data_IF_643470315300
#
_entry.id   IF_643470315300
#
_cell.length_a   1.000
_cell.length_b   1.000
_cell.length_c   1.000
_cell.angle_alpha   90.00
_cell.angle_beta   90.00
_cell.angle_gamma   90.00
#
_symmetry.space_group_name_H-M   'P 1'
#
loop_
_entity.id
_entity.type
_entity.pdbx_description
1 polymer ?
#
# COMPACT_ATOMS: atom_id res chain seq x y z
N UNK A 1 9.36 18.29 -23.35
CA UNK A 1 8.69 19.32 -22.21
C UNK A 1 7.97 18.32 -21.56
N UNK A 2 8.47 18.66 -20.12
CA UNK A 2 8.08 17.55 -19.20
C UNK A 2 6.75 17.83 -18.62
N UNK A 3 5.91 17.10 -18.54
CA UNK A 3 4.14 17.39 -18.30
C UNK A 3 4.23 17.65 -16.82
N UNK A 4 3.44 18.65 -16.24
CA UNK A 4 3.89 19.10 -14.90
C UNK A 4 2.97 17.87 -14.23
N UNK A 5 3.92 17.23 -12.87
CA UNK A 5 3.37 16.24 -12.28
C UNK A 5 2.55 16.95 -11.32
N UNK A 6 0.94 16.29 -11.82
CA UNK A 6 -0.10 16.12 -11.15
C UNK A 6 -0.09 15.17 -10.27
N UNK A 7 -0.55 15.69 -8.61
CA UNK A 7 -0.67 14.88 -7.55
C UNK A 7 -0.11 13.29 -7.56
N UNK A 8 1.19 13.05 -6.35
CA UNK A 8 1.08 12.00 -6.22
C UNK A 8 0.64 11.49 -5.23
N UNK A 9 -0.63 10.13 -5.35
CA UNK A 9 -1.54 10.22 -4.68
C UNK A 9 -0.90 8.67 -4.31
N UNK A 10 0.07 8.72 -3.09
CA UNK A 10 1.21 7.94 -2.51
C UNK A 10 0.40 7.25 -1.21
N UNK A 11 -0.98 5.98 -1.82
CA UNK A 11 -1.16 5.18 -1.10
C UNK A 11 -0.23 4.72 -0.45
N UNK A 12 0.50 4.78 0.31
CA UNK A 12 1.52 3.85 0.94
C UNK A 12 0.74 2.70 2.15
N UNK A 13 1.41 1.51 1.67
CA UNK A 13 0.76 0.56 2.60
C UNK A 13 1.63 -0.45 2.61
N UNK A 14 1.48 -1.24 4.23
CA UNK A 14 2.15 -2.79 4.15
C UNK A 14 1.74 -3.70 3.04
N UNK A 15 2.66 -4.50 2.56
CA UNK A 15 2.82 -5.55 1.79
C UNK A 15 3.74 -6.28 2.19
N UNK A 16 3.45 -7.89 1.38
CA UNK A 16 3.91 -8.87 1.44
C UNK A 16 4.32 -9.59 0.44
N UNK A 17 5.32 -9.60 -0.24
CA UNK A 17 5.73 -10.57 -1.43
C UNK A 17 6.22 -11.61 -1.17
N UNK A 18 5.79 -12.80 -1.57
CA UNK A 18 6.12 -14.12 -1.63
C UNK A 18 6.88 -14.36 -2.81
N UNK A 19 8.43 -14.63 -2.00
CA UNK A 19 9.41 -15.68 -3.00
C UNK A 19 9.29 -16.78 -2.57
N UNK A 20 8.50 -17.88 -2.47
CA UNK A 20 8.59 -18.99 -2.16
C UNK A 20 7.57 -19.57 -1.29
N UNK A 21 7.36 -21.18 -0.90
CA UNK A 21 6.31 -21.39 0.08
C UNK A 21 6.61 -21.31 1.77
N UNK A 22 8.22 -20.76 1.97
CA UNK A 22 8.76 -20.33 2.89
C UNK A 22 9.48 -18.92 3.27
N UNK A 23 9.50 -18.10 2.26
CA UNK A 23 10.34 -17.31 1.85
C UNK A 23 9.33 -16.27 1.53
N UNK A 24 8.99 -14.47 2.54
CA UNK A 24 7.88 -13.86 2.42
C UNK A 24 9.18 -13.00 2.68
N UNK A 25 9.23 -11.13 1.92
CA UNK A 25 9.72 -9.88 2.03
C UNK A 25 8.63 -9.42 2.70
N UNK A 26 8.83 -8.73 3.68
CA UNK A 26 7.82 -7.35 4.06
C UNK A 26 8.46 -6.25 3.30
N UNK A 27 7.25 -5.80 2.91
CA UNK A 27 7.55 -4.15 1.50
C UNK A 27 6.74 -3.08 2.17
N UNK A 28 7.10 -1.93 2.00
CA UNK A 28 5.82 -0.76 1.88
C UNK A 28 5.50 -0.68 -0.05
N UNK A 29 4.10 -1.34 0.30
CA UNK A 29 3.96 -0.12 -1.70
C UNK A 29 3.37 0.80 -1.64
N UNK A 30 3.84 1.53 -2.10
CA UNK A 30 4.00 2.93 -2.53
C UNK A 30 3.22 2.75 -3.96
N UNK A 31 1.91 3.73 -4.29
CA UNK A 31 1.29 3.22 -5.52
C UNK A 31 1.60 5.25 -5.70
N UNK A 32 1.51 5.38 -6.88
CA UNK A 32 1.65 6.78 -7.56
C UNK A 32 0.48 7.02 -8.65
N UNK A 33 0.06 8.34 -9.60
CA UNK A 33 -0.60 8.49 -10.90
C UNK A 33 0.15 7.34 -12.11
N UNK A 34 1.03 6.65 -11.83
CA UNK A 34 2.54 6.13 -13.20
C UNK A 34 2.90 5.39 -12.52
N UNK A 35 2.95 5.04 -11.28
CA UNK A 35 4.07 3.92 -11.20
C UNK A 35 3.50 3.25 -9.74
N UNK A 36 3.66 2.15 -9.62
CA UNK A 36 4.18 1.20 -8.52
C UNK A 36 5.47 1.01 -8.33
N UNK A 37 5.62 1.37 -6.59
CA UNK A 37 7.06 1.56 -5.92
C UNK A 37 7.00 0.65 -4.74
N UNK A 38 8.25 -0.42 -5.30
CA UNK A 38 8.27 -1.50 -3.97
C UNK A 38 9.25 -1.18 -3.07
N UNK A 39 9.42 -0.54 -1.68
CA UNK A 39 10.10 -0.18 -1.06
C UNK A 39 10.41 -1.40 0.39
N UNK A 40 11.69 -1.53 0.79
CA UNK A 40 11.75 -2.05 2.16
C UNK A 40 11.15 -1.71 3.33
N UNK A 41 10.14 -2.23 3.98
CA UNK A 41 9.55 -2.52 5.24
C UNK A 41 9.97 -2.14 6.40
N UNK A 42 10.01 -0.50 7.05
CA UNK A 42 11.11 -0.30 8.12
C UNK A 42 9.62 -0.46 9.04
N UNK A 43 9.80 -1.61 10.26
CA UNK A 43 9.52 -2.13 11.00
C UNK A 43 9.98 -1.28 12.53
N UNK A 44 10.46 -0.79 12.96
CA UNK A 44 11.79 -0.08 13.46
C UNK A 44 10.59 0.99 13.46
N UNK A 45 10.71 1.96 12.90
CA UNK A 45 9.69 3.41 12.38
C UNK A 45 8.44 3.26 12.45
N UNK A 46 7.75 1.89 12.24
CA UNK A 46 6.06 1.08 12.80
C UNK A 46 6.45 1.71 14.40
N UNK A 47 6.84 0.41 14.91
CA UNK A 47 6.59 0.19 16.29
C UNK A 47 6.62 1.62 16.94
N UNK A 48 8.37 2.82 16.35
CA UNK A 48 8.01 4.48 17.24
C UNK A 48 6.58 4.84 16.93
N UNK A 49 5.98 4.61 15.76
CA UNK A 49 4.50 5.48 15.41
C UNK A 49 3.42 4.51 16.69
N UNK A 50 3.49 3.27 16.65
CA UNK A 50 2.47 2.52 17.50
C UNK A 50 2.95 3.17 18.86
N UNK A 51 4.15 3.86 19.32
CA UNK A 51 4.29 3.73 20.81
C UNK A 51 3.42 5.27 20.93
N UNK A 52 4.12 6.06 19.78
CA UNK A 52 3.42 7.44 19.78
C UNK A 52 1.74 7.63 20.09
N UNK A 53 1.25 6.71 19.19
CA UNK A 53 -0.25 6.68 18.86
C UNK A 53 -0.62 6.17 20.34
N UNK A 54 -0.28 5.70 21.28
CA UNK A 54 -0.43 4.84 22.15
C UNK A 54 -0.60 5.64 23.36
N UNK A 55 0.73 6.90 23.28
CA UNK A 55 1.47 7.49 24.47
C UNK A 55 0.39 8.85 24.17
N UNK A 56 -0.27 9.42 23.26
CA UNK A 56 -1.12 10.34 22.84
C UNK A 56 -2.38 10.06 23.16
N UNK A 57 -2.66 8.48 23.09
CA UNK A 57 -4.36 8.38 23.20
C UNK A 57 -4.12 8.41 25.00
N UNK A 58 -3.56 7.74 25.12
CA UNK A 58 -3.18 7.28 26.86
C UNK A 58 -3.40 9.20 27.41
N UNK A 59 -3.06 10.35 27.27
CA UNK A 59 -2.61 11.88 27.39
C UNK A 59 -4.10 12.12 27.38
N UNK A 60 -4.74 11.04 26.46
CA UNK A 60 -6.37 12.07 25.89
C UNK A 60 -7.33 11.51 27.02
N UNK A 61 -6.91 10.39 27.70
CA UNK A 61 -7.53 9.93 29.09
C UNK A 61 -8.09 8.22 28.56
N UNK A 62 -7.67 7.91 26.60
CA UNK A 62 -8.21 6.52 26.65
C UNK A 62 -7.87 5.63 28.01
N UNK A 63 -8.98 4.33 27.39
CA UNK A 63 -8.84 3.44 28.14
C UNK A 63 -7.59 2.19 27.83
N UNK A 64 -6.89 1.31 28.47
CA UNK A 64 -6.32 0.32 27.60
C UNK A 64 -6.37 -0.42 26.66
N UNK A 65 -7.95 -0.72 26.55
CA UNK A 65 -8.20 -1.21 25.00
C UNK A 65 -8.40 -0.24 23.99
N UNK A 66 -8.77 1.10 23.78
CA UNK A 66 -8.46 2.20 23.34
C UNK A 66 -6.99 2.49 23.16
N UNK A 67 -6.26 2.74 23.55
CA UNK A 67 -4.47 2.46 23.52
C UNK A 67 -4.11 0.99 22.74
N UNK A 68 -4.49 0.00 22.73
CA UNK A 68 -4.08 -0.97 22.38
C UNK A 68 -5.11 -0.85 20.77
N UNK A 69 -6.24 -0.80 20.35
CA UNK A 69 -6.93 -0.26 19.49
C UNK A 69 -6.51 0.50 18.59
N UNK A 70 -5.77 2.27 18.99
CA UNK A 70 -5.48 2.99 18.12
C UNK A 70 -3.96 2.58 17.54
N UNK A 71 -3.12 2.15 18.81
CA UNK A 71 -2.09 1.28 18.38
C UNK A 71 -2.39 0.19 17.03
N UNK A 72 -3.03 -0.54 17.46
CA UNK A 72 -3.44 -1.37 16.23
C UNK A 72 -3.59 -0.94 14.90
N UNK A 73 -4.75 0.82 14.69
CA UNK A 73 -4.58 1.03 13.84
C UNK A 73 -3.48 1.91 13.24
N UNK A 74 -2.33 1.72 13.80
CA UNK A 74 -0.68 2.05 13.05
C UNK A 74 -0.32 1.41 11.56
N UNK A 75 -1.36 0.46 11.29
CA UNK A 75 -1.05 0.01 9.83
C UNK A 75 -0.88 0.84 8.62
N UNK A 76 0.13 0.84 8.36
CA UNK A 76 0.46 1.66 7.20
C UNK A 76 -1.02 1.50 6.05
N UNK A 77 -1.44 2.55 5.94
CA UNK A 77 -2.57 2.44 5.00
C UNK A 77 -2.80 3.71 5.01
N UNK A 78 -1.84 5.09 4.20
CA UNK A 78 -2.04 6.42 4.47
C UNK A 78 -2.23 6.82 2.92
N UNK A 79 -3.59 6.84 2.80
CA UNK A 79 -3.88 7.61 1.38
C UNK A 79 -3.77 9.22 1.66
N UNK A 80 -2.38 9.59 1.07
CA UNK A 80 -2.18 11.20 1.14
C UNK A 80 -1.58 11.75 0.09
N UNK A 81 -2.23 12.90 -0.81
CA UNK A 81 -1.65 13.65 -1.90
C UNK A 81 -0.21 14.16 -1.53
N UNK A 82 0.77 13.66 -1.82
CA UNK A 82 1.74 14.52 -2.21
C UNK A 82 2.16 15.26 -3.78
N UNK A 83 1.45 16.67 -3.41
CA UNK A 83 1.55 17.66 -4.51
C UNK A 83 3.60 17.99 -4.66
N UNK A 84 3.75 17.93 -6.35
CA UNK A 84 4.95 18.06 -6.73
C UNK A 84 6.26 17.32 -6.33
N UNK A 85 6.20 16.27 -5.63
CA UNK A 85 7.14 14.88 -5.32
C UNK A 85 6.88 14.02 -6.60
N UNK A 86 8.27 14.35 -7.41
CA UNK A 86 8.34 13.54 -8.42
C UNK A 86 9.11 11.90 -8.44
N UNK A 87 9.18 11.30 -9.41
CA UNK A 87 10.37 9.94 -9.53
C UNK A 87 11.60 10.10 -8.85
N UNK A 88 11.93 11.10 -9.59
CA UNK A 88 13.61 11.13 -8.99
C UNK A 88 13.80 11.23 -7.56
N UNK A 89 12.46 12.29 -7.24
CA UNK A 89 12.54 12.42 -5.55
C UNK A 89 12.70 11.49 -5.09
N UNK A 90 11.35 10.12 -5.40
CA UNK A 90 11.29 9.25 -4.67
C UNK A 90 12.03 8.52 -4.77
N UNK A 91 13.47 8.34 -5.67
CA UNK A 91 13.99 7.37 -6.11
C UNK A 91 15.55 7.82 -5.03
N UNK A 92 15.26 9.32 -4.88
CA UNK A 92 16.75 9.92 -4.01
C UNK A 92 16.21 9.02 -2.51
N UNK A 93 15.09 9.21 -2.13
CA UNK A 93 14.58 8.93 -0.70
C UNK A 93 14.74 7.88 -0.44
N UNK A 94 14.48 6.77 -1.71
CA UNK A 94 14.10 5.48 -1.68
C UNK A 94 15.19 4.95 -2.77
N UNK A 95 16.63 4.49 -2.25
CA UNK A 95 17.01 4.64 -3.20
C UNK A 95 17.67 2.87 -3.64
N UNK A 96 16.58 1.70 -3.01
CA UNK A 96 16.60 0.60 -2.89
C UNK A 96 15.35 -0.06 -3.35
N UNK A 97 14.71 1.03 -3.74
CA UNK A 97 12.71 0.43 -4.42
C UNK A 97 13.20 0.32 -5.46
N UNK A 98 12.21 -0.66 -5.85
CA UNK A 98 11.91 -1.27 -7.48
C UNK A 98 10.81 -0.42 -7.58
N UNK A 99 10.75 0.32 -9.03
CA UNK A 99 9.85 0.83 -9.89
C UNK A 99 9.44 -0.22 -11.12
N UNK A 100 8.26 0.16 -10.86
CA UNK A 100 7.26 -1.24 -12.25
C UNK A 100 6.39 0.22 -12.62
N UNK A 101 6.52 0.40 -13.64
CA UNK A 101 5.84 1.22 -14.45
C UNK A 101 5.02 0.84 -15.73
N UNK A 102 4.13 1.40 -16.61
CA UNK A 102 3.26 0.73 -17.24
C UNK A 102 4.42 -0.32 -17.84
N UNK A 103 5.13 0.34 -18.62
CA UNK A 103 5.82 -0.97 -19.96
C UNK A 103 6.14 -2.28 -18.85
N UNK A 104 6.51 -1.77 -17.49
CA UNK A 104 6.94 -3.71 -17.05
C UNK A 104 6.12 -4.83 -16.46
N UNK A 105 4.29 -3.67 -16.59
CA UNK A 105 3.48 -4.72 -16.74
C UNK A 105 2.87 -5.55 -17.67
N UNK A 106 2.51 -6.91 -17.75
CA UNK A 106 2.23 -7.89 -18.82
C UNK A 106 0.21 -7.82 -18.38
N UNK A 107 0.49 -8.11 -17.10
CA UNK A 107 -1.23 -8.24 -16.09
C UNK A 107 -0.74 -7.32 -14.83
N UNK A 108 -2.02 -7.03 -14.53
CA UNK A 108 -2.32 -6.34 -13.26
C UNK A 108 -3.68 -6.61 -12.57
N UNK A 109 -3.65 -7.47 -11.72
CA UNK A 109 -5.20 -8.07 -11.14
C UNK A 109 -4.85 -8.36 -9.45
N UNK A 110 -6.24 -7.32 -9.44
CA UNK A 110 -6.60 -7.23 -7.64
C UNK A 110 -7.52 -8.05 -7.77
N UNK A 111 -6.96 -8.69 -7.26
CA UNK A 111 -8.01 -10.28 -6.20
C UNK A 111 -8.43 -9.98 -4.70
N UNK A 112 -9.72 -9.70 -5.06
CA UNK A 112 -10.17 -9.21 -3.13
C UNK A 112 -10.33 -10.20 -2.44
N UNK A 113 -10.02 -10.03 -1.11
CA UNK A 113 -10.04 -11.00 -0.12
C UNK A 113 -11.47 -11.00 0.24
N UNK A 114 -12.32 -9.45 0.07
CA UNK A 114 -13.25 -9.26 1.21
C UNK A 114 -14.33 -8.11 -0.02
N UNK A 115 -16.05 -8.54 0.34
CA UNK A 115 -16.70 -8.41 -0.38
C UNK A 115 -17.35 -6.77 -0.15
N UNK A 116 -16.91 -5.67 -1.06
CA UNK A 116 -17.59 -4.43 -0.85
C UNK A 116 -18.46 -3.99 0.11
N UNK A 117 -18.80 -4.23 1.51
CA UNK A 117 -19.73 -4.05 1.97
C UNK A 117 -20.15 -3.38 3.72
N UNK A 118 -18.65 -2.84 4.14
CA UNK A 118 -18.70 -1.65 4.98
C UNK A 118 -18.13 -0.26 5.69
N UNK A 119 -18.63 0.69 5.46
CA UNK A 119 -18.06 2.16 5.73
C UNK A 119 -18.09 1.51 7.48
N UNK A 120 -16.93 0.92 7.95
CA UNK A 120 -16.91 1.22 9.60
C UNK A 120 -15.31 1.11 9.75
N UNK A 121 -14.92 1.14 10.72
CA UNK A 121 -13.78 0.66 11.80
C UNK A 121 -13.37 -0.89 11.78
N UNK A 122 -12.44 -0.87 11.04
CA UNK A 122 -12.09 -2.63 10.92
C UNK A 122 -12.91 -3.80 11.69
N UNK A 123 -13.63 -4.78 11.15
CA UNK A 123 -14.02 -5.94 12.13
C UNK A 123 -12.68 -6.84 11.98
N UNK A 124 -11.98 -7.45 13.13
CA UNK A 124 -11.20 -8.29 13.51
C UNK A 124 -11.31 -9.46 12.28
N UNK A 125 -10.86 -9.70 11.52
CA UNK A 125 -11.22 -10.99 10.87
C UNK A 125 -10.65 -10.80 8.90
N UNK A 126 -11.17 -9.65 8.68
CA UNK A 126 -11.15 -9.14 7.11
C UNK A 126 -10.20 -9.59 6.57
N UNK A 127 -9.85 -10.56 5.64
CA UNK A 127 -8.54 -10.87 4.60
C UNK A 127 -8.24 -9.69 3.78
N UNK A 128 -7.05 -9.71 3.87
CA UNK A 128 -6.06 -9.01 3.53
C UNK A 128 -6.30 -8.73 1.61
N UNK A 129 -6.11 -8.02 0.72
CA UNK A 129 -6.06 -8.12 -0.73
C UNK A 129 -5.17 -8.48 -0.95
N UNK A 130 -5.28 -9.62 -1.97
CA UNK A 130 -4.42 -9.86 -3.16
C UNK A 130 -3.70 -9.23 -4.26
N UNK A 131 -2.93 -8.45 -4.59
CA UNK A 131 -2.29 -8.06 -5.85
C UNK A 131 -1.22 -8.43 -6.29
N UNK A 132 -1.96 -9.27 -7.73
CA UNK A 132 -0.78 -9.78 -9.01
C UNK A 132 -0.80 -9.38 -9.60
N UNK A 133 0.55 -8.73 -9.73
CA UNK A 133 1.40 -8.05 -10.97
C UNK A 133 2.20 -9.37 -11.88
N UNK A 134 1.69 -9.16 -12.59
CA UNK A 134 2.43 -10.29 -13.90
C UNK A 134 3.35 -9.30 -14.29
N UNK A 135 4.78 -10.08 -14.92
CA UNK A 135 5.79 -8.49 -14.96
C UNK A 135 6.61 -9.15 -16.20
N UNK A 136 7.38 -8.58 -17.05
CA UNK A 136 8.03 -9.26 -18.00
C UNK A 136 9.04 -10.15 -17.36
N UNK A 137 9.78 -10.04 -16.25
CA UNK A 137 10.72 -10.64 -15.77
C UNK A 137 10.43 -11.59 -14.55
N UNK A 138 8.92 -11.72 -14.68
CA UNK A 138 7.97 -12.80 -13.47
C UNK A 138 6.96 -12.53 -12.83
N UNK A 139 6.59 -13.20 -12.13
CA UNK A 139 5.14 -12.65 -11.18
C UNK A 139 5.89 -12.34 -10.02
N UNK A 140 4.65 -11.09 -9.62
CA UNK A 140 5.00 -10.95 -8.08
C UNK A 140 3.57 -11.02 -7.41
N UNK A 141 3.68 -11.56 -6.61
CA UNK A 141 2.36 -12.00 -5.47
C UNK A 141 2.65 -10.91 -4.00
N UNK A 142 1.79 -9.48 -4.24
CA UNK A 142 1.68 -9.46 -3.04
C UNK A 142 0.22 -8.99 -2.17
N UNK A 143 0.25 -9.32 -0.83
CA UNK A 143 -0.33 -8.97 0.16
C UNK A 143 -0.87 -7.32 0.66
N UNK A 144 -1.96 -7.40 0.59
CA UNK A 144 -2.17 -5.55 0.58
C UNK A 144 -2.92 -5.31 1.83
N UNK A 145 -2.56 -4.67 3.17
CA UNK A 145 -3.98 -4.46 3.62
C UNK A 145 -4.97 -4.63 4.02
N UNK A 146 -6.29 -4.95 4.20
CA UNK A 146 -7.77 -4.93 4.08
C UNK A 146 -8.47 -3.56 3.97
N UNK A 147 -7.55 -2.90 4.78
CA UNK A 147 -7.66 -1.36 5.36
C UNK A 147 -8.10 -0.65 4.39
N UNK A 148 -7.12 -0.53 3.23
CA UNK A 148 -7.32 0.30 2.05
C UNK A 148 -8.52 -0.10 1.30
N UNK A 149 -9.50 1.12 1.20
CA UNK A 149 -10.36 0.89 0.14
C UNK A 149 -10.40 0.68 -1.15
N UNK A 150 -10.90 -0.75 -1.51
CA UNK A 150 -10.69 -1.34 -2.58
C UNK A 150 -10.85 -0.78 -3.96
N UNK A 151 -12.00 -0.05 -3.88
CA UNK A 151 -12.75 1.25 -5.03
C UNK A 151 -11.35 1.78 -5.49
N UNK A 152 -11.05 2.65 -4.19
CA UNK A 152 -9.66 3.31 -4.30
C UNK A 152 -8.58 2.64 -5.25
N UNK A 153 -8.17 1.61 -4.84
CA UNK A 153 -7.06 0.70 -5.02
C UNK A 153 -6.72 0.47 -6.26
N UNK A 154 -8.21 -0.16 -6.59
CA UNK A 154 -8.55 -0.10 -7.88
C UNK A 154 -8.33 0.46 -8.96
N UNK A 155 -8.85 2.26 -8.65
CA UNK A 155 -9.07 3.16 -9.50
C UNK A 155 -7.66 3.78 -9.49
N UNK A 156 -6.58 3.71 -8.84
CA UNK A 156 -5.18 3.56 -8.53
C UNK A 156 -4.78 3.16 -9.39
N UNK A 157 -4.70 1.81 -9.16
CA UNK A 157 -4.39 0.92 -10.33
C UNK A 157 -4.32 0.63 -11.70
N UNK A 158 -5.56 1.24 -12.16
CA UNK A 158 -5.88 0.95 -13.46
C UNK A 158 -5.36 2.44 -14.29
N UNK A 159 -5.14 3.48 -13.07
CA UNK A 159 -4.43 4.29 -13.46
C UNK A 159 -3.13 4.37 -13.97
N UNK A 160 -2.13 3.22 -13.51
CA UNK A 160 -1.09 2.73 -13.73
C UNK A 160 -0.92 2.10 -14.79
N UNK A 161 -1.75 0.87 -14.92
CA UNK A 161 -1.91 -0.19 -15.40
C UNK A 161 -2.56 -0.10 -17.00
N UNK A 162 -3.58 0.75 -16.91
CA UNK A 162 -4.36 0.97 -17.51
C UNK A 162 -4.98 -0.65 -18.75
N UNK A 163 -4.94 -0.30 -20.24
CA UNK A 163 -5.52 -2.02 -20.80
C UNK A 163 -5.04 -3.56 -20.10
N UNK A 164 -3.96 -3.18 -19.16
CA UNK A 164 -3.26 -3.90 -18.66
C UNK A 164 -3.98 -4.45 -16.84
N UNK A 165 -5.06 -3.83 -16.79
CA UNK A 165 -5.62 -3.65 -15.23
C UNK A 165 -7.15 -5.04 -15.71
N UNK A 166 -6.84 -5.97 -15.21
CA UNK A 166 -7.86 -7.25 -15.12
C UNK A 166 -8.27 -6.68 -14.02
N UNK A 167 -9.82 -6.27 -14.29
CA UNK A 167 -11.14 -6.49 -13.19
C UNK A 167 -11.23 -7.88 -12.90
N UNK A 168 -11.31 -8.60 -11.93
CA UNK A 168 -12.39 -9.37 -12.13
C UNK A 168 -13.90 -8.49 -11.61
N UNK A 169 -14.58 -8.52 -12.52
CA UNK A 169 -16.26 -8.30 -12.57
C UNK A 169 -17.11 -8.84 -11.49
#
# INVERSE_FOLDING_TARGET
>A
MEAPEGETVLLACQAVERQSAFKSLELTLLLTSSFVVLAPFDQAKVRKIRVARTADAKSQGASRFQQMWYAAQAPFALIDGYARMTMADVLTELPTARVLGYADFEEVTLVQGTPPGRFGPRTAGEPPHKLMLSTTTGEISLQIDGHVDARELRRLLKGIARDRFVADE
#
